data_IF_388615575400
#
_entry.id   IF_388615575400
#
_cell.length_a   1.000
_cell.length_b   1.000
_cell.length_c   1.000
_cell.angle_alpha   90.00
_cell.angle_beta   90.00
_cell.angle_gamma   90.00
#
_symmetry.space_group_name_H-M   'P 1'
#
loop_
_entity.id
_entity.type
_entity.pdbx_description
1 polymer ?
#
# COMPACT_ATOMS: atom_id res chain seq x y z
N UNK A 1 -15.16 9.30 4.44
CA UNK A 1 -14.25 11.24 4.08
C UNK A 1 -14.40 10.94 2.49
N UNK A 2 -13.81 10.74 1.96
CA UNK A 2 -12.90 10.22 0.58
C UNK A 2 -14.55 10.58 -0.76
N UNK A 3 -15.33 9.38 -0.34
CA UNK A 3 -16.81 9.33 -1.03
C UNK A 3 -17.41 10.95 -0.92
N UNK A 4 -17.72 11.31 0.31
CA UNK A 4 -17.47 12.92 0.44
C UNK A 4 -17.13 13.77 -0.46
N UNK A 5 -15.56 13.74 -0.73
CA UNK A 5 -14.90 14.68 -1.38
C UNK A 5 -15.03 14.70 -2.70
N UNK A 6 -15.15 12.90 -3.16
CA UNK A 6 -15.67 12.51 -4.81
C UNK A 6 -17.22 12.86 -5.19
N UNK A 7 -18.17 12.93 -4.12
CA UNK A 7 -19.26 13.35 -4.33
C UNK A 7 -19.14 14.63 -4.68
N UNK A 8 -18.60 15.60 -3.56
CA UNK A 8 -18.49 17.06 -4.16
C UNK A 8 -18.42 17.09 -5.63
N UNK A 9 -16.66 16.49 -5.99
CA UNK A 9 -16.24 16.91 -6.90
C UNK A 9 -16.88 16.35 -8.45
N UNK A 10 -17.95 15.45 -8.40
CA UNK A 10 -18.97 15.30 -9.53
C UNK A 10 -20.13 16.29 -8.74
N UNK A 11 -20.45 16.76 -8.02
CA UNK A 11 -21.73 17.64 -7.80
C UNK A 11 -21.13 19.11 -8.96
N UNK A 12 -20.10 19.30 -8.23
CA UNK A 12 -19.90 20.43 -9.43
C UNK A 12 -20.35 21.80 -8.55
N UNK A 13 -20.74 21.81 -7.10
CA UNK A 13 -21.00 22.55 -6.15
C UNK A 13 -19.91 23.16 -5.44
N UNK A 14 -20.16 24.28 -4.74
CA UNK A 14 -19.09 25.59 -3.90
C UNK A 14 -19.18 24.34 -2.62
N UNK A 15 -17.70 24.41 -2.30
CA UNK A 15 -17.23 23.59 -0.94
C UNK A 15 -18.50 23.96 -0.16
N UNK A 16 -18.95 25.32 0.59
CA UNK A 16 -19.88 25.63 1.24
C UNK A 16 -21.10 25.06 0.98
N UNK A 17 -21.85 25.10 -0.16
CA UNK A 17 -22.84 24.81 -0.90
C UNK A 17 -23.32 23.12 -0.67
N UNK A 18 -22.31 22.31 -1.00
CA UNK A 18 -22.05 20.99 -0.78
C UNK A 18 -21.82 20.66 0.88
N UNK A 19 -21.09 21.35 1.86
CA UNK A 19 -21.42 20.79 3.30
C UNK A 19 -22.33 21.39 4.07
N UNK A 20 -23.64 22.31 3.08
CA UNK A 20 -24.85 22.96 3.82
C UNK A 20 -26.00 21.96 3.66
N UNK A 21 -25.81 21.59 1.99
CA UNK A 21 -26.97 20.39 1.89
C UNK A 21 -26.47 19.18 2.60
N UNK A 22 -25.13 18.78 2.74
CA UNK A 22 -25.15 17.64 3.09
C UNK A 22 -24.75 17.93 4.97
N UNK A 23 -25.33 18.52 5.54
CA UNK A 23 -24.99 18.69 6.82
C UNK A 23 -23.60 18.45 7.47
N UNK A 24 -22.69 18.93 7.00
CA UNK A 24 -21.13 18.61 7.29
C UNK A 24 -20.26 19.77 7.82
N UNK A 25 -19.28 19.60 8.75
CA UNK A 25 -18.70 21.16 9.03
C UNK A 25 -18.09 21.25 8.21
N UNK A 26 -17.54 22.59 7.65
CA UNK A 26 -16.48 23.42 6.86
C UNK A 26 -15.84 23.23 7.15
N UNK A 27 -15.09 23.56 8.17
CA UNK A 27 -13.70 23.03 8.79
C UNK A 27 -13.46 21.50 9.01
N UNK A 28 -14.00 21.07 9.21
CA UNK A 28 -13.75 19.78 8.98
C UNK A 28 -13.62 19.08 7.52
N UNK A 29 -14.35 19.41 6.48
CA UNK A 29 -14.18 19.59 5.31
C UNK A 29 -13.00 20.23 4.59
N UNK A 30 -12.74 21.24 4.91
CA UNK A 30 -11.59 21.64 4.48
C UNK A 30 -10.17 20.91 4.78
N UNK A 31 -9.90 20.65 6.46
CA UNK A 31 -9.07 19.30 6.39
C UNK A 31 -9.04 18.42 5.84
N UNK A 32 -10.16 17.88 5.93
CA UNK A 32 -9.95 16.46 4.62
C UNK A 32 -9.67 16.56 3.17
N UNK A 33 -10.18 17.49 2.81
CA UNK A 33 -9.45 18.10 1.26
C UNK A 33 -8.12 18.80 1.52
N UNK A 34 -7.53 19.06 2.35
CA UNK A 34 -6.16 19.31 2.72
C UNK A 34 -5.30 18.12 2.94
N UNK A 35 -5.93 17.33 3.69
CA UNK A 35 -5.20 15.76 4.12
C UNK A 35 -5.39 14.94 2.60
N UNK A 36 -6.12 14.44 1.95
CA UNK A 36 -6.19 14.27 0.28
C UNK A 36 -5.04 14.56 -0.33
N UNK A 37 -5.05 16.09 -0.43
CA UNK A 37 -3.62 16.52 -0.96
C UNK A 37 -2.31 16.14 -0.31
N UNK A 38 -2.34 16.20 0.68
CA UNK A 38 -1.15 15.63 1.68
C UNK A 38 -0.78 14.11 0.94
N UNK A 39 -2.26 13.66 1.16
CA UNK A 39 -1.47 11.94 0.84
C UNK A 39 -1.35 11.59 -0.67
N UNK A 40 -2.03 12.65 -1.58
CA UNK A 40 -1.11 12.50 -2.83
C UNK A 40 0.11 13.00 -3.43
N UNK A 41 0.59 14.35 -2.27
CA UNK A 41 1.92 14.56 -2.48
C UNK A 41 3.32 14.00 -1.63
N UNK A 42 2.94 12.83 -0.87
CA UNK A 42 3.52 11.76 -0.27
C UNK A 42 4.40 10.65 -1.60
N UNK A 43 4.26 10.75 -2.94
CA UNK A 43 4.66 11.13 -3.99
C UNK A 43 5.96 11.46 -4.22
N UNK A 44 6.02 12.95 -4.01
CA UNK A 44 7.09 13.87 -3.72
C UNK A 44 7.84 13.75 -2.58
N UNK A 45 8.80 12.73 -2.52
CA UNK A 45 9.18 12.79 -1.41
C UNK A 45 10.08 11.21 -0.91
N UNK A 46 10.91 10.81 -0.40
CA UNK A 46 11.34 9.90 0.27
C UNK A 46 10.14 8.48 -0.14
N UNK A 47 9.88 7.88 -0.56
CA UNK A 47 9.42 6.50 -0.44
C UNK A 47 9.75 5.70 0.44
N UNK A 48 9.02 5.51 1.83
CA UNK A 48 9.51 4.45 2.88
C UNK A 48 8.94 3.11 2.39
N UNK A 49 10.30 2.63 2.38
CA UNK A 49 10.84 1.01 1.83
C UNK A 49 10.37 0.34 3.18
N UNK A 50 9.19 -0.33 3.30
CA UNK A 50 9.04 -1.27 4.62
C UNK A 50 10.29 -2.33 4.57
N UNK A 51 11.12 -2.62 5.57
CA UNK A 51 11.99 -3.58 5.50
C UNK A 51 11.21 -4.77 5.31
N UNK A 52 12.14 -5.45 4.48
CA UNK A 52 11.24 -6.71 3.73
C UNK A 52 10.75 -7.58 5.02
N UNK A 53 9.74 -7.35 4.85
CA UNK A 53 8.99 -9.01 5.71
C UNK A 53 10.34 -9.96 5.54
N UNK A 54 10.80 -10.64 7.43
CA UNK A 54 11.69 -11.39 7.13
C UNK A 54 11.17 -12.81 6.38
N UNK A 55 10.90 -12.89 4.91
CA UNK A 55 11.21 -14.19 3.97
C UNK A 55 11.82 -14.69 4.71
N UNK A 56 11.75 -16.09 5.35
CA UNK A 56 12.18 -17.08 5.78
C UNK A 56 12.90 -18.05 4.84
N UNK A 57 12.83 -17.62 3.77
CA UNK A 57 12.78 -18.29 2.59
C UNK A 57 14.32 -18.60 2.34
N UNK A 58 14.67 -20.00 1.82
CA UNK A 58 16.06 -20.66 2.11
C UNK A 58 16.27 -20.81 0.35
N UNK A 59 17.64 -20.06 0.30
CA UNK A 59 17.77 -19.96 -0.79
C UNK A 59 19.05 -21.45 -1.10
N UNK A 60 19.35 -21.77 -2.05
CA UNK A 60 20.04 -22.90 -2.65
C UNK A 60 20.90 -22.62 -3.64
N UNK A 61 22.39 -22.66 -3.69
CA UNK A 61 22.48 -22.07 -5.26
C UNK A 61 23.58 -22.99 -5.64
N UNK A 62 23.39 -24.28 -6.43
CA UNK A 62 24.83 -25.42 -7.06
C UNK A 62 25.57 -24.80 -8.27
N UNK A 63 26.65 -25.13 -8.21
CA UNK A 63 28.28 -24.75 -9.04
C UNK A 63 27.15 -24.98 -10.86
N UNK A 64 26.41 -25.90 -10.72
CA UNK A 64 26.01 -25.95 -12.16
C UNK A 64 25.06 -24.95 -12.54
N UNK A 65 24.71 -23.78 -11.33
CA UNK A 65 23.57 -22.27 -11.55
C UNK A 65 22.40 -23.04 -11.06
N UNK A 66 21.75 -24.01 -11.07
CA UNK A 66 20.49 -24.19 -10.53
C UNK A 66 20.35 -23.62 -9.34
N UNK A 67 19.38 -22.97 -9.13
CA UNK A 67 18.74 -22.22 -7.82
C UNK A 67 17.71 -22.42 -7.27
N UNK A 68 17.46 -23.23 -6.08
CA UNK A 68 16.05 -23.48 -5.79
C UNK A 68 15.91 -22.53 -3.94
N UNK A 69 15.04 -21.95 -4.28
CA UNK A 69 14.17 -21.34 -3.56
C UNK A 69 12.83 -21.89 -3.32
N UNK A 70 13.26 -21.77 -1.84
CA UNK A 70 11.74 -22.83 -0.55
C UNK A 70 11.39 -21.92 0.22
N UNK A 71 9.89 -21.91 0.89
CA UNK A 71 9.39 -20.99 2.08
C UNK A 71 10.21 -21.79 3.19
N UNK A 72 10.87 -21.73 4.43
CA UNK A 72 11.14 -22.07 5.37
C UNK A 72 10.83 -23.98 6.16
N UNK A 73 11.02 -24.74 5.15
CA UNK A 73 10.34 -25.50 5.35
C UNK A 73 11.63 -27.09 4.83
N UNK A 74 12.28 -27.26 5.65
CA UNK A 74 13.51 -28.05 5.64
C UNK A 74 12.93 -29.94 5.29
N UNK A 75 12.07 -29.77 5.18
CA UNK A 75 11.34 -31.29 4.97
C UNK A 75 11.22 -31.45 3.73
N UNK A 76 10.79 -30.36 2.68
CA UNK A 76 10.63 -30.07 1.87
C UNK A 76 12.44 -30.13 0.86
N UNK A 77 12.83 -29.23 1.63
CA UNK A 77 14.40 -28.81 0.90
C UNK A 77 15.45 -30.52 1.22
N UNK A 78 14.95 -31.10 2.63
CA UNK A 78 15.59 -32.53 2.41
C UNK A 78 15.05 -33.68 1.27
N UNK A 79 13.85 -33.55 0.87
CA UNK A 79 13.33 -34.12 -0.42
C UNK A 79 14.01 -33.68 -1.72
N UNK A 80 14.26 -32.79 -1.79
CA UNK A 80 14.56 -32.37 -3.53
C UNK A 80 16.08 -31.97 -3.14
N UNK A 81 16.87 -32.25 -2.21
CA UNK A 81 18.36 -32.28 -1.96
C UNK A 81 18.65 -33.88 -2.10
N UNK A 82 17.83 -34.77 -1.76
CA UNK A 82 18.24 -36.11 -2.31
C UNK A 82 17.83 -36.54 -2.98
N UNK A 83 17.46 -36.18 -4.58
CA UNK A 83 17.40 -36.43 -6.06
C UNK A 83 18.69 -36.48 -6.52
N UNK A 84 19.59 -36.25 -6.01
CA UNK A 84 21.08 -36.22 -6.47
C UNK A 84 22.07 -37.34 -6.14
#
# INVERSE_FOLDING_TARGET
>A
MLSMIAGWQHSGKSKKAYCAENGINEAKFYYWIARTKESDKSSTGFLSIDKASKNNDIEIIYPNGVRIKVANDLGLLSQLIRLY
#
